data_IF_020242724023
#
_entry.id   IF_020242724023
#
_cell.length_a   1.000
_cell.length_b   1.000
_cell.length_c   1.000
_cell.angle_alpha   90.00
_cell.angle_beta   90.00
_cell.angle_gamma   90.00
#
_symmetry.space_group_name_H-M   'P 1'
#
loop_
_entity.id
_entity.type
_entity.pdbx_description
1 polymer ?
#
# COMPACT_ATOMS: atom_id res chain seq x y z
N UNK A 1 -3.52 -18.02 19.40
CA UNK A 1 -3.89 -16.90 19.20
C UNK A 1 -4.23 -16.40 18.03
N UNK A 2 -5.11 -16.28 17.59
CA UNK A 2 -5.72 -16.21 16.08
C UNK A 2 -4.86 -15.38 15.14
N UNK A 3 -4.30 -14.98 14.40
CA UNK A 3 -4.00 -14.38 13.58
C UNK A 3 -5.03 -13.57 12.95
N UNK A 4 -4.83 -12.26 13.23
CA UNK A 4 -5.66 -11.31 12.76
C UNK A 4 -5.78 -10.67 11.22
N UNK A 5 -6.39 -11.18 10.54
CA UNK A 5 -6.34 -10.80 8.69
C UNK A 5 -6.69 -9.46 8.75
N UNK A 6 -5.65 -9.03 7.48
CA UNK A 6 -5.56 -7.85 7.21
C UNK A 6 -6.84 -7.40 6.26
N UNK A 7 -7.04 -6.17 6.57
CA UNK A 7 -8.52 -5.47 5.67
C UNK A 7 -7.92 -4.31 5.30
N UNK A 8 -8.52 -3.65 4.48
CA UNK A 8 -7.77 -2.40 3.56
C UNK A 8 -9.10 -2.47 2.95
N UNK A 9 -9.78 -1.24 2.84
CA UNK A 9 -10.83 -0.62 2.05
C UNK A 9 -10.59 0.57 1.21
N UNK A 10 -10.91 0.89 0.34
CA UNK A 10 -10.89 2.22 -0.54
C UNK A 10 -12.29 2.15 -1.36
N UNK A 11 -13.05 3.61 -1.29
CA UNK A 11 -14.10 3.93 -1.97
C UNK A 11 -13.25 4.87 -3.11
N UNK A 12 -13.27 4.42 -4.49
CA UNK A 12 -13.23 4.54 -6.01
C UNK A 12 -14.69 4.63 -6.38
N UNK A 13 -14.00 6.62 -6.80
CA UNK A 13 -15.32 6.80 -7.97
C UNK A 13 -14.62 6.30 -9.82
N UNK A 14 -15.32 5.22 -9.93
CA UNK A 14 -14.77 4.82 -11.25
C UNK A 14 -15.79 3.79 -11.80
N UNK A 15 -15.71 3.41 -13.00
CA UNK A 15 -16.46 2.40 -13.48
C UNK A 15 -16.31 0.90 -12.54
N UNK A 16 -17.11 0.30 -12.59
CA UNK A 16 -16.68 -1.36 -11.83
C UNK A 16 -15.78 -2.11 -12.95
N UNK A 17 -15.64 -2.02 -14.13
CA UNK A 17 -15.55 -2.66 -15.22
C UNK A 17 -13.79 -1.70 -15.62
N UNK A 18 -14.04 -0.74 -15.29
CA UNK A 18 -11.98 0.11 -15.39
C UNK A 18 -11.85 -0.41 -14.61
N UNK A 19 -12.23 -0.41 -13.09
CA UNK A 19 -11.06 -1.02 -12.00
C UNK A 19 -11.36 -2.76 -11.37
N UNK A 20 -11.68 -3.17 -12.50
CA UNK A 20 -11.81 -4.65 -12.45
C UNK A 20 -10.86 -5.21 -13.65
N UNK A 21 -10.55 -4.21 -14.55
CA UNK A 21 -9.47 -4.54 -15.79
C UNK A 21 -8.16 -4.41 -14.91
N UNK A 22 -8.20 -2.98 -14.52
CA UNK A 22 -7.03 -2.57 -13.80
C UNK A 22 -6.37 -3.57 -12.54
N UNK A 23 -7.17 -4.11 -12.32
CA UNK A 23 -7.11 -4.87 -10.80
C UNK A 23 -6.50 -6.36 -11.00
N UNK A 24 -7.16 -6.68 -12.47
CA UNK A 24 -7.03 -8.36 -12.96
C UNK A 24 -5.98 -8.59 -14.09
N UNK A 25 -5.65 -7.48 -14.67
CA UNK A 25 -4.44 -7.35 -15.44
C UNK A 25 -3.30 -6.98 -15.13
N UNK A 26 -2.34 -8.47 -15.31
CA UNK A 26 -1.08 -8.33 -14.65
C UNK A 26 -0.53 -7.17 -15.11
N UNK A 27 0.01 -6.70 -15.95
CA UNK A 27 0.80 -5.86 -17.07
C UNK A 27 0.15 -4.46 -16.22
N UNK A 28 -1.21 -4.14 -15.96
CA UNK A 28 -1.86 -2.89 -15.28
C UNK A 28 -1.50 -2.99 -13.52
N UNK A 29 -2.12 -4.22 -13.19
CA UNK A 29 -1.90 -4.71 -11.77
C UNK A 29 -0.27 -4.27 -10.93
N UNK A 30 0.62 -4.68 -11.88
CA UNK A 30 1.97 -4.38 -11.61
C UNK A 30 2.51 -3.19 -11.50
N UNK A 31 1.76 -2.00 -12.29
CA UNK A 31 2.33 -0.64 -12.29
C UNK A 31 1.98 0.07 -10.91
N UNK A 32 0.51 -0.19 -9.87
CA UNK A 32 0.19 0.63 -9.29
C UNK A 32 0.61 -0.29 -7.73
N UNK A 33 0.79 -1.22 -7.60
CA UNK A 33 0.80 -2.28 -6.55
C UNK A 33 2.32 -2.42 -6.17
N UNK A 34 2.70 -1.89 -4.52
CA UNK A 34 3.48 -1.95 -4.19
C UNK A 34 4.31 -2.96 -3.92
N UNK A 35 3.27 -4.34 -3.45
CA UNK A 35 3.63 -5.76 -3.01
C UNK A 35 4.29 -6.50 -3.96
N UNK A 36 3.53 -6.45 -4.97
CA UNK A 36 4.28 -7.86 -6.71
C UNK A 36 5.01 -6.49 -7.36
N UNK A 37 6.18 -6.82 -7.60
CA UNK A 37 6.83 -6.15 -8.95
C UNK A 37 6.55 -6.72 -9.79
N UNK A 38 6.22 -8.26 -10.25
CA UNK A 38 6.33 -9.25 -11.56
C UNK A 38 5.25 -9.54 -11.40
N UNK A 39 4.45 -10.18 -12.19
CA UNK A 39 3.32 -11.32 -12.00
C UNK A 39 3.17 -11.61 -13.45
N UNK A 40 3.36 -13.20 -13.67
CA UNK A 40 3.10 -13.57 -14.68
C UNK A 40 2.12 -14.70 -14.58
N UNK A 41 1.18 -14.73 -15.59
CA UNK A 41 0.08 -15.83 -15.40
C UNK A 41 0.38 -16.87 -16.51
N UNK A 42 0.42 -18.04 -16.00
CA UNK A 42 0.29 -19.32 -16.62
C UNK A 42 -0.23 -19.73 -17.96
N UNK A 43 -0.18 -20.45 -18.50
CA UNK A 43 -1.48 -21.10 -19.62
C UNK A 43 -2.77 -21.46 -18.53
N UNK A 44 -3.82 -21.24 -19.18
CA UNK A 44 -5.22 -21.50 -18.24
C UNK A 44 -5.79 -22.36 -19.19
N UNK A 45 -6.59 -23.24 -18.86
CA UNK A 45 -7.71 -24.20 -19.49
C UNK A 45 -9.10 -23.22 -18.90
N UNK A 46 -9.95 -23.34 -19.74
CA UNK A 46 -11.02 -22.39 -19.44
C UNK A 46 -11.76 -23.61 -18.26
N UNK A 47 -12.57 -22.48 -17.68
CA UNK A 47 -12.70 -23.28 -16.56
C UNK A 47 -12.23 -23.54 -15.10
N UNK A 48 -11.03 -23.41 -15.20
CA UNK A 48 -10.15 -23.69 -14.18
C UNK A 48 -9.40 -22.60 -13.13
N UNK A 49 -8.62 -22.51 -12.07
CA UNK A 49 -8.60 -21.29 -11.78
C UNK A 49 -7.03 -21.24 -12.53
N UNK A 50 -6.95 -19.24 -12.03
CA UNK A 50 -5.85 -18.82 -13.14
C UNK A 50 -4.25 -19.16 -12.19
N UNK A 51 -3.53 -19.65 -12.70
CA UNK A 51 -2.58 -20.05 -12.20
C UNK A 51 -1.39 -18.61 -12.27
N UNK A 52 -0.53 -18.35 -11.55
CA UNK A 52 0.30 -17.30 -11.86
C UNK A 52 1.61 -17.00 -10.57
N UNK A 53 2.83 -16.86 -11.77
CA UNK A 53 4.30 -16.73 -10.69
C UNK A 53 4.13 -14.97 -10.48
N UNK A 54 4.57 -14.78 -9.01
CA UNK A 54 4.75 -13.45 -8.82
C UNK A 54 6.23 -13.23 -8.42
N UNK A 55 6.93 -11.83 -8.74
CA UNK A 55 8.00 -11.78 -7.70
C UNK A 55 8.02 -10.31 -7.30
N UNK A 56 8.62 -10.25 -5.45
CA UNK A 56 8.74 -9.15 -5.23
C UNK A 56 10.06 -8.38 -5.18
N UNK A 57 10.46 -7.40 -5.61
CA UNK A 57 11.65 -6.95 -5.66
C UNK A 57 11.83 -6.04 -4.17
N UNK A 58 11.87 -6.32 -3.02
CA UNK A 58 12.70 -6.02 -2.03
C UNK A 58 13.65 -4.83 -1.72
N UNK A 59 14.79 -5.28 -2.40
CA UNK A 59 15.85 -4.70 -2.21
C UNK A 59 16.32 -5.08 -3.78
N UNK A 60 17.54 -3.85 -4.43
CA UNK A 60 18.17 -4.39 -5.85
C UNK A 60 19.01 -5.41 -6.19
N UNK A 61 18.60 -5.96 -4.92
CA UNK A 61 19.68 -7.75 -5.42
C UNK A 61 18.76 -8.69 -4.61
N UNK A 62 17.44 -8.48 -3.99
CA UNK A 62 16.85 -9.47 -3.37
C UNK A 62 15.46 -9.22 -3.59
N UNK A 63 14.92 -10.35 -4.51
CA UNK A 63 13.57 -10.96 -4.97
C UNK A 63 13.35 -11.99 -4.61
N UNK A 64 11.83 -12.20 -4.34
CA UNK A 64 10.88 -13.25 -3.59
C UNK A 64 10.23 -13.25 -4.62
N UNK A 65 9.93 -14.55 -5.21
CA UNK A 65 9.31 -15.00 -6.15
C UNK A 65 8.50 -16.36 -5.44
N UNK A 66 7.32 -16.24 -5.92
CA UNK A 66 6.35 -17.16 -5.54
C UNK A 66 5.35 -17.58 -6.49
N UNK A 67 4.41 -18.34 -5.96
CA UNK A 67 3.20 -19.06 -7.04
C UNK A 67 1.81 -18.55 -6.47
N UNK A 68 1.03 -18.41 -7.36
CA UNK A 68 -0.70 -18.59 -7.07
C UNK A 68 -1.90 -18.74 -7.64
N UNK A 69 -2.60 -18.80 -6.99
CA UNK A 69 -3.54 -19.73 -8.05
C UNK A 69 -5.07 -18.28 -7.37
N UNK A 70 -5.77 -18.04 -8.61
CA UNK A 70 -6.56 -16.86 -8.19
C UNK A 70 -7.79 -17.25 -9.32
N UNK A 71 -8.87 -17.26 -8.75
CA UNK A 71 -10.28 -17.30 -9.49
C UNK A 71 -11.06 -16.08 -9.01
N UNK A 72 -11.37 -15.00 -9.99
CA UNK A 72 -12.38 -14.23 -10.40
C UNK A 72 -14.10 -14.68 -10.56
N UNK A 73 -14.89 -14.38 -10.08
CA UNK A 73 -16.14 -14.79 -9.98
C UNK A 73 -16.63 -13.11 -10.73
N UNK A 74 -16.75 -12.90 -12.06
CA UNK A 74 -16.89 -11.91 -12.61
C UNK A 74 -18.58 -11.22 -12.40
N UNK A 75 -19.54 -12.37 -12.67
CA UNK A 75 -20.90 -12.03 -12.63
C UNK A 75 -21.36 -12.56 -11.01
N UNK A 76 -21.44 -12.19 -10.65
CA UNK A 76 -22.84 -12.05 -9.37
C UNK A 76 -24.20 -11.46 -9.49
N UNK A 77 -25.62 -12.50 -9.54
CA UNK A 77 -26.66 -11.58 -9.29
C UNK A 77 -26.70 -10.23 -8.88
N UNK A 78 -26.00 -10.24 -7.31
CA UNK A 78 -25.74 -8.72 -7.16
C UNK A 78 -25.08 -7.85 -7.65
N UNK A 79 -24.53 -7.59 -8.44
CA UNK A 79 -23.80 -6.89 -9.25
C UNK A 79 -22.58 -7.03 -8.84
N UNK A 80 -21.90 -7.62 -7.60
CA UNK A 80 -20.91 -7.49 -7.27
C UNK A 80 -19.81 -8.54 -7.77
N UNK A 81 -18.47 -7.97 -8.15
CA UNK A 81 -17.47 -8.71 -8.12
C UNK A 81 -16.75 -9.14 -7.34
N UNK A 82 -15.91 -10.49 -7.22
CA UNK A 82 -15.42 -10.81 -6.52
C UNK A 82 -13.58 -11.77 -7.23
N UNK A 83 -12.43 -11.64 -6.62
CA UNK A 83 -11.42 -12.03 -6.84
C UNK A 83 -10.75 -12.41 -5.88
N UNK A 84 -10.35 -14.09 -5.39
CA UNK A 84 -9.69 -14.72 -4.70
C UNK A 84 -8.78 -15.04 -4.71
N UNK A 85 -7.64 -15.44 -3.89
CA UNK A 85 -6.23 -15.86 -4.39
C UNK A 85 -5.85 -16.50 -3.29
N UNK A 86 -4.68 -17.88 -3.61
CA UNK A 86 -4.00 -18.11 -2.78
C UNK A 86 -2.49 -18.18 -3.36
N UNK A 87 -1.59 -18.19 -2.34
CA UNK A 87 -0.15 -17.66 -2.60
C UNK A 87 0.53 -18.63 -2.09
N UNK A 88 1.92 -19.22 -2.32
CA UNK A 88 2.69 -19.91 -1.76
C UNK A 88 4.17 -18.86 -1.92
N UNK A 89 5.54 -18.83 -0.78
CA UNK A 89 6.51 -18.18 -1.65
C UNK A 89 7.53 -19.99 -1.09
N UNK A 90 8.26 -20.42 -1.50
CA UNK A 90 9.27 -21.65 -1.69
C UNK A 90 10.43 -20.50 -1.11
N UNK A 91 10.63 -19.89 -1.56
CA UNK A 91 12.14 -18.56 -1.21
C UNK A 91 12.43 -18.55 0.04
N UNK A 92 13.71 -19.38 0.77
CA UNK A 92 13.76 -19.49 1.69
C UNK A 92 13.83 -18.13 2.79
N UNK A 93 14.15 -16.67 1.97
CA UNK A 93 14.09 -16.05 2.48
C UNK A 93 12.41 -14.57 2.95
N UNK A 94 11.49 -15.98 2.40
CA UNK A 94 10.46 -14.99 1.92
C UNK A 94 10.04 -15.21 3.91
N UNK A 95 9.56 -14.29 4.64
CA UNK A 95 8.62 -14.47 5.57
C UNK A 95 7.74 -15.26 5.16
N UNK A 96 6.55 -15.31 4.09
CA UNK A 96 5.34 -15.22 3.47
C UNK A 96 5.50 -16.91 3.43
N UNK A 97 5.05 -17.91 4.22
CA UNK A 97 4.73 -19.28 3.72
C UNK A 97 3.84 -19.76 2.65
N UNK A 98 2.62 -19.23 3.02
CA UNK A 98 0.94 -18.88 2.78
C UNK A 98 0.81 -18.47 2.83
N UNK A 99 -0.55 -17.91 2.12
CA UNK A 99 -1.20 -16.88 2.29
C UNK A 99 -2.46 -17.06 1.76
N UNK A 100 -3.73 -16.48 1.36
CA UNK A 100 -5.21 -16.61 0.87
C UNK A 100 -5.77 -15.05 1.18
N UNK A 101 -6.24 -14.79 0.18
CA UNK A 101 -7.17 -12.89 0.12
C UNK A 101 -7.67 -13.72 -0.70
N UNK A 102 -8.57 -12.27 -0.73
CA UNK A 102 -9.82 -11.93 -1.58
C UNK A 102 -9.61 -10.43 -2.01
N UNK A 103 -10.41 -10.25 -2.93
CA UNK A 103 -10.77 -8.33 -3.62
C UNK A 103 -12.33 -8.71 -3.63
N UNK A 104 -12.58 -7.64 -3.07
CA UNK A 104 -14.26 -7.88 -3.21
C UNK A 104 -14.56 -5.83 -3.71
N UNK A 105 -15.25 -6.11 -5.28
CA UNK A 105 -16.01 -4.93 -5.60
C UNK A 105 -17.43 -5.00 -5.48
N UNK A 106 -17.91 -3.81 -4.76
CA UNK A 106 -18.96 -3.44 -4.61
C UNK A 106 -19.54 -1.99 -5.34
N UNK A 107 -20.33 -2.14 -6.05
CA UNK A 107 -21.10 -1.14 -6.19
C UNK A 107 -21.62 -0.04 -5.57
N UNK A 108 -21.57 1.15 -5.49
CA UNK A 108 -21.53 2.07 -4.04
C UNK A 108 -21.93 3.30 -4.66
N UNK A 109 -23.30 3.72 -4.90
CA UNK A 109 -23.61 5.12 -5.61
C UNK A 109 -22.90 5.23 -7.03
N UNK A 110 -22.29 6.68 -6.89
CA UNK A 110 -21.01 6.98 -7.97
C UNK A 110 -19.93 6.14 -8.24
N UNK A 111 -19.55 5.09 -7.17
CA UNK A 111 -18.39 4.34 -7.62
C UNK A 111 -18.48 2.99 -6.85
N UNK A 112 -17.12 2.46 -6.87
CA UNK A 112 -17.22 1.13 -6.22
C UNK A 112 -16.45 0.92 -4.63
N UNK A 113 -16.87 0.87 -3.67
CA UNK A 113 -16.30 -0.13 -2.34
C UNK A 113 -15.62 -1.14 -3.04
N UNK A 114 -13.98 -1.12 -2.94
CA UNK A 114 -13.06 -1.69 -3.70
C UNK A 114 -12.12 -2.21 -1.71
N UNK A 115 -12.30 -3.48 -1.76
CA UNK A 115 -11.36 -3.90 -0.28
C UNK A 115 -11.27 -5.38 -0.64
N UNK A 116 -9.82 -5.46 0.32
CA UNK A 116 -8.96 -6.88 0.19
C UNK A 116 -9.33 -7.44 1.66
N UNK A 117 -9.56 -8.73 1.67
CA UNK A 117 -9.23 -9.12 3.03
C UNK A 117 -8.76 -10.33 2.67
N UNK A 118 -7.00 -10.98 3.60
CA UNK A 118 -6.21 -11.66 3.45
C UNK A 118 -5.64 -12.07 4.77
N UNK A 119 -5.25 -13.32 4.84
CA UNK A 119 -4.17 -13.41 5.79
C UNK A 119 -3.30 -14.43 5.05
N UNK A 120 -1.81 -14.45 6.13
CA UNK A 120 -0.64 -16.02 5.60
C UNK A 120 -0.24 -15.90 7.11
N UNK A 121 0.59 -17.08 6.68
CA UNK A 121 1.17 -17.58 7.98
C UNK A 121 2.90 -17.06 7.65
N UNK A 122 3.37 -16.34 9.18
CA UNK A 122 4.66 -16.44 8.79
C UNK A 122 5.85 -17.69 8.71
N UNK A 123 7.15 -17.18 8.28
CA UNK A 123 7.64 -18.41 8.45
C UNK A 123 8.67 -18.49 10.54
N UNK A 124 9.44 -18.96 10.51
CA UNK A 124 10.37 -18.92 11.65
C UNK A 124 9.84 -19.42 13.16
N UNK A 125 8.75 -19.74 12.74
CA UNK A 125 8.19 -19.78 14.27
C UNK A 125 7.95 -18.68 15.12
N UNK A 126 8.08 -18.69 15.99
CA UNK A 126 8.06 -17.76 17.69
C UNK A 126 8.53 -16.43 17.31
N UNK A 127 9.87 -16.18 16.65
CA UNK A 127 10.77 -15.34 16.02
C UNK A 127 10.20 -14.50 14.75
N UNK A 128 9.53 -15.39 14.25
CA UNK A 128 8.97 -14.39 12.52
C UNK A 128 7.13 -14.26 13.16
N UNK A 129 6.78 -14.69 14.19
CA UNK A 129 5.80 -14.21 14.55
C UNK A 129 5.74 -12.79 15.44
N UNK A 130 6.66 -12.58 16.08
CA UNK A 130 7.16 -11.67 16.98
C UNK A 130 7.31 -10.89 15.85
N UNK A 131 8.02 -10.75 14.49
CA UNK A 131 8.50 -10.22 13.75
C UNK A 131 7.18 -9.42 12.59
N UNK A 132 6.63 -10.74 12.64
CA UNK A 132 5.28 -10.68 11.52
C UNK A 132 4.53 -9.27 12.64
N UNK A 133 3.91 -9.31 13.72
CA UNK A 133 3.24 -8.59 14.22
C UNK A 133 3.55 -6.99 14.56
N UNK A 134 4.92 -6.96 14.30
CA UNK A 134 5.57 -5.59 15.28
C UNK A 134 5.86 -4.52 13.74
N UNK A 135 6.41 -5.79 12.46
CA UNK A 135 6.83 -4.55 11.72
C UNK A 135 6.03 -5.15 10.45
N UNK A 136 6.18 -6.79 9.71
CA UNK A 136 5.33 -7.11 8.47
C UNK A 136 4.36 -6.45 8.41
N UNK A 137 3.43 -7.44 8.96
CA UNK A 137 2.27 -7.23 9.17
C UNK A 137 1.31 -5.74 9.06
N UNK A 138 1.94 -4.70 9.83
CA UNK A 138 2.05 -3.41 9.74
C UNK A 138 2.13 -2.62 8.17
N UNK A 139 3.53 -3.32 8.14
CA UNK A 139 4.23 -2.55 6.53
C UNK A 139 3.27 -3.02 5.29
N UNK A 140 2.61 -4.73 5.60
CA UNK A 140 1.50 -5.03 4.20
C UNK A 140 0.62 -4.15 4.58
N UNK A 141 -0.04 -4.12 5.38
CA UNK A 141 -1.34 -3.41 5.37
C UNK A 141 -0.55 -1.76 4.58
N UNK A 142 0.18 -1.18 5.71
CA UNK A 142 0.40 -0.03 4.99
C UNK A 142 0.53 0.22 3.16
N UNK A 143 1.60 -0.78 2.53
CA UNK A 143 1.70 -0.86 0.84
C UNK A 143 0.72 -1.28 0.66
N UNK A 144 -0.18 -1.81 0.92
CA UNK A 144 -1.38 -2.44 0.43
C UNK A 144 -2.43 -1.34 0.36
N UNK A 145 -2.88 -0.48 1.36
CA UNK A 145 -3.45 0.88 1.27
C UNK A 145 -2.84 1.93 0.44
N UNK A 146 -1.45 2.00 0.21
CA UNK A 146 -0.82 2.85 -0.53
C UNK A 146 -1.25 2.71 -2.00
N UNK A 147 -1.13 1.44 -2.06
CA UNK A 147 -1.46 1.25 -3.08
C UNK A 147 -2.84 1.13 -3.49
N UNK A 148 -3.99 0.85 -2.72
CA UNK A 148 -5.18 0.78 -3.40
C UNK A 148 -5.44 2.65 -3.82
N UNK A 149 -4.44 3.78 -2.98
CA UNK A 149 -5.01 4.77 -2.79
C UNK A 149 -4.41 5.89 -4.65
N UNK A 150 -3.19 4.70 -4.49
CA UNK A 150 -2.34 4.81 -6.11
C UNK A 150 -3.22 4.53 -7.22
N UNK A 151 -3.96 3.65 -7.05
CA UNK A 151 -4.92 3.21 -7.80
C UNK A 151 -6.41 3.97 -8.15
N UNK A 152 -7.00 4.40 -6.88
CA UNK A 152 -7.91 5.06 -6.68
C UNK A 152 -7.50 6.83 -7.84
N UNK A 153 -6.58 7.29 -7.29
CA UNK A 153 -5.73 8.10 -8.26
C UNK A 153 -5.50 7.97 -9.66
N UNK A 154 -5.11 7.24 -10.04
CA UNK A 154 -5.37 6.64 -11.16
C UNK A 154 -6.89 6.73 -12.17
N UNK A 155 -7.38 6.11 -11.43
CA UNK A 155 -8.40 5.96 -12.05
C UNK A 155 -10.20 6.90 -11.51
N UNK A 156 -9.62 7.81 -10.40
CA UNK A 156 -10.56 8.88 -10.30
C UNK A 156 -9.87 10.41 -10.98
N UNK A 157 -8.27 10.48 -11.28
CA UNK A 157 -7.79 11.80 -11.48
C UNK A 157 -6.60 11.71 -12.94
N UNK A 158 -6.84 10.70 -13.75
CA UNK A 158 -5.68 9.49 -14.58
C UNK A 158 -4.71 10.10 -13.87
N UNK A 159 -3.88 10.19 -12.88
CA UNK A 159 -2.57 10.54 -12.16
C UNK A 159 -2.09 9.25 -12.40
N UNK A 160 -1.33 8.98 -13.71
CA UNK A 160 -0.21 7.37 -13.78
C UNK A 160 0.27 6.66 -12.60
N UNK A 161 0.59 5.59 -12.28
CA UNK A 161 0.82 5.24 -11.24
C UNK A 161 2.36 5.50 -10.98
N UNK A 162 2.91 5.67 -12.24
CA UNK A 162 4.49 6.11 -12.16
C UNK A 162 4.65 7.64 -12.10
N UNK A 163 3.52 8.43 -12.13
CA UNK A 163 3.43 9.83 -11.78
C UNK A 163 3.11 10.21 -10.56
N UNK A 164 2.10 9.73 -9.75
CA UNK A 164 2.01 8.90 -8.75
C UNK A 164 3.26 8.72 -7.52
N UNK A 165 3.55 7.90 -8.00
CA UNK A 165 4.91 7.76 -7.58
C UNK A 165 6.20 8.71 -7.48
N UNK A 166 6.27 9.82 -8.41
CA UNK A 166 7.35 10.55 -8.33
C UNK A 166 6.81 11.94 -7.50
N UNK A 167 5.13 11.77 -7.62
CA UNK A 167 4.76 13.38 -6.41
C UNK A 167 5.19 12.92 -5.48
N UNK A 168 4.94 11.07 -4.79
CA UNK A 168 4.89 11.19 -3.29
C UNK A 168 6.65 11.12 -3.37
N UNK A 169 7.93 10.72 -4.01
CA UNK A 169 9.22 11.06 -4.10
C UNK A 169 9.59 12.75 -4.11
N UNK A 170 9.16 13.22 -4.36
CA UNK A 170 9.07 14.89 -5.11
C UNK A 170 9.03 15.51 -3.06
N UNK A 171 7.28 15.01 -3.00
CA UNK A 171 6.72 15.39 -1.59
C UNK A 171 7.72 15.16 -0.31
N UNK A 172 8.71 13.99 -0.60
CA UNK A 172 9.33 13.80 0.59
C UNK A 172 10.60 14.02 0.44
N UNK A 173 11.02 14.05 -0.32
CA UNK A 173 12.41 15.33 -0.49
C UNK A 173 12.36 16.46 -0.26
N UNK A 174 10.82 17.54 -0.73
CA UNK A 174 10.91 18.63 0.00
C UNK A 174 10.89 18.80 1.39
N UNK A 175 9.85 17.83 2.07
CA UNK A 175 10.01 17.78 3.46
C UNK A 175 11.34 17.31 4.34
N UNK A 176 12.01 16.44 3.50
CA UNK A 176 12.88 15.88 4.16
C UNK A 176 14.50 17.30 3.78
N UNK A 177 14.25 18.32 2.76
CA UNK A 177 14.67 19.21 2.35
C UNK A 177 14.48 20.49 3.71
N UNK A 178 13.09 20.55 4.17
CA UNK A 178 12.49 21.66 4.95
C UNK A 178 13.06 21.23 6.37
N UNK A 179 13.20 19.61 6.45
CA UNK A 179 13.68 19.32 8.08
C UNK A 179 14.67 19.82 7.78
N UNK A 180 15.93 19.59 7.10
CA UNK A 180 17.05 19.33 6.98
C UNK A 180 17.88 21.00 7.43
N UNK A 181 17.31 21.63 6.56
CA UNK A 181 17.11 23.44 6.52
C UNK A 181 17.08 23.80 8.24
N UNK A 182 15.48 23.28 8.32
CA UNK A 182 15.21 23.82 9.42
C UNK A 182 16.19 23.41 11.28
N UNK A 183 16.63 21.93 10.73
CA UNK A 183 18.14 21.92 12.24
C UNK A 183 19.76 22.59 11.75
N UNK A 184 20.06 22.82 10.52
CA UNK A 184 21.21 23.35 9.67
C UNK A 184 20.79 25.20 10.63
N UNK A 185 19.68 25.41 10.45
CA UNK A 185 19.74 26.67 10.74
C UNK A 185 19.34 26.79 12.18
N UNK A 186 19.46 26.14 12.72
CA UNK A 186 18.98 25.73 14.22
C UNK A 186 20.57 25.80 14.73
N UNK A 187 21.72 25.30 14.06
CA UNK A 187 22.61 25.34 14.39
C UNK A 187 23.68 26.48 14.09
N UNK A 188 23.04 27.05 13.10
CA UNK A 188 24.23 28.25 12.42
C UNK A 188 23.58 29.97 12.99
N UNK A 189 22.30 29.32 13.48
CA UNK A 189 21.66 30.71 14.23
C UNK A 189 22.61 31.59 15.15
N UNK A 190 23.29 30.51 16.28
CA UNK A 190 24.05 31.18 17.19
C UNK A 190 25.04 31.78 16.46
N UNK A 191 26.22 31.67 15.58
CA UNK A 191 27.07 32.11 15.10
C UNK A 191 26.45 33.71 14.28
N UNK A 192 25.47 33.82 13.87
CA UNK A 192 24.84 34.83 13.03
C UNK A 192 24.30 35.82 14.53
N UNK A 193 23.99 35.64 15.51
CA UNK A 193 22.90 36.35 16.43
C UNK A 193 23.99 37.61 16.64
N UNK A 194 25.37 37.47 16.97
CA UNK A 194 25.90 39.06 17.19
C UNK A 194 26.12 39.70 16.09
N UNK A 195 25.70 39.89 14.76
CA UNK A 195 24.98 40.11 14.14
C UNK A 195 24.14 41.59 14.28
N UNK A 196 23.06 40.72 14.29
CA UNK A 196 21.76 41.77 14.62
C UNK A 196 21.53 43.03 15.36
N UNK A 197 22.72 43.21 16.29
CA UNK A 197 22.51 43.98 17.54
C UNK A 197 21.83 43.93 18.32
N UNK A 198 20.63 44.87 18.32
CA UNK A 198 19.29 45.11 19.38
C UNK A 198 18.40 44.15 19.17
N UNK A 199 18.11 43.96 17.72
CA UNK A 199 17.18 42.76 17.47
C UNK A 199 17.96 41.00 18.00
N UNK A 200 18.88 40.79 18.57
CA UNK A 200 19.53 39.37 18.73
C UNK A 200 18.50 38.81 20.03
N UNK A 201 18.48 38.99 20.91
CA UNK A 201 17.67 38.76 21.43
C UNK A 201 15.89 37.98 21.32
N UNK A 202 15.15 39.28 20.35
CA UNK A 202 13.73 38.57 20.02
C UNK A 202 14.45 37.65 18.49
N UNK A 203 15.14 37.89 18.07
CA UNK A 203 15.49 37.18 17.44
C UNK A 203 16.12 35.66 17.55
N UNK A 204 16.78 35.49 18.73
CA UNK A 204 17.24 33.97 19.26
C UNK A 204 16.14 33.67 19.46
N UNK A 205 14.74 33.75 20.35
CA UNK A 205 13.37 33.54 20.18
C UNK A 205 12.60 33.21 19.34
N UNK A 206 12.92 34.01 18.54
CA UNK A 206 11.11 33.64 17.13
C UNK A 206 11.74 32.88 16.25
N UNK A 207 13.42 32.58 15.78
CA UNK A 207 13.65 31.79 14.56
C UNK A 207 13.66 30.42 14.81
N UNK A 208 14.07 30.03 16.31
CA UNK A 208 13.87 28.46 16.71
C UNK A 208 12.09 28.27 16.47
N UNK A 209 11.34 28.94 16.99
CA UNK A 209 10.04 28.93 17.10
C UNK A 209 9.45 28.53 15.60
N UNK A 210 9.86 29.00 15.00
CA UNK A 210 9.82 29.10 13.05
C UNK A 210 10.11 28.00 12.92
N UNK A 211 11.46 27.52 12.79
CA UNK A 211 11.61 26.28 12.74
C UNK A 211 11.43 24.88 12.93
N UNK A 212 11.21 25.04 14.44
CA UNK A 212 10.49 23.95 15.23
C UNK A 212 9.35 23.90 14.49
N UNK A 213 8.22 25.35 14.29
CA UNK A 213 6.85 24.95 13.15
C UNK A 213 6.80 24.67 12.07
N UNK A 214 7.93 24.94 11.19
CA UNK A 214 8.55 24.56 9.93
C UNK A 214 8.61 22.54 9.81
N UNK A 215 9.09 22.03 10.74
CA UNK A 215 9.24 20.87 10.90
C UNK A 215 8.14 20.17 11.59
N UNK A 216 7.44 20.79 12.39
CA UNK A 216 5.52 20.32 12.58
C UNK A 216 4.98 19.94 11.43
N UNK A 217 4.87 21.20 10.49
CA UNK A 217 4.04 21.44 9.13
C UNK A 217 4.81 20.12 8.23
N UNK A 218 6.33 20.21 8.17
CA UNK A 218 7.22 19.42 7.28
C UNK A 218 6.83 17.85 7.73
N UNK A 219 6.43 17.31 9.24
CA UNK A 219 6.00 16.38 9.92
C UNK A 219 4.55 15.18 9.38
N UNK A 220 3.77 16.76 9.46
CA UNK A 220 2.34 16.41 10.18
C UNK A 220 1.53 16.93 8.95
N UNK A 221 1.41 17.43 8.15
CA UNK A 221 0.72 18.16 6.60
C UNK A 221 0.69 16.98 5.98
N UNK A 222 -1.07 17.29 5.59
CA UNK A 222 -1.29 15.78 4.83
C UNK A 222 -0.67 15.96 3.65
N UNK A 223 -0.61 14.84 2.81
CA UNK A 223 -0.29 14.73 1.47
C UNK A 223 -1.48 15.06 0.45
N UNK A 224 -0.10 15.66 -0.38
CA UNK A 224 -1.41 16.43 -1.57
C UNK A 224 -2.02 15.77 -2.27
N UNK A 225 -3.32 16.00 -2.65
CA UNK A 225 -4.23 15.63 -3.48
C UNK A 225 -3.86 14.72 -4.34
N UNK A 226 -2.95 14.67 -5.20
CA UNK A 226 -2.21 14.16 -6.45
C UNK A 226 -1.03 13.12 -5.68
N UNK A 227 -1.05 12.57 -4.21
CA UNK A 227 0.37 12.28 -4.35
C UNK A 227 -0.23 10.83 -3.20
N UNK A 228 -0.14 9.73 -3.26
CA UNK A 228 -0.55 8.52 -2.79
C UNK A 228 -0.52 8.56 -1.09
N UNK A 229 -1.75 8.44 -0.22
CA UNK A 229 -1.61 8.40 0.84
C UNK A 229 -2.44 7.38 1.96
N UNK A 230 -1.66 6.12 2.42
CA UNK A 230 -2.12 4.95 2.85
C UNK A 230 -3.21 5.44 3.87
N UNK A 231 -3.53 6.46 4.54
CA UNK A 231 -4.38 7.04 5.73
C UNK A 231 -5.12 7.01 5.21
N UNK A 232 -5.98 7.16 3.73
CA UNK A 232 -7.01 7.71 3.13
C UNK A 232 -7.75 6.29 2.99
N UNK A 233 -7.12 5.03 2.91
CA UNK A 233 -7.82 3.81 3.23
C UNK A 233 -8.45 3.18 4.29
N UNK A 234 -9.22 2.97 4.65
CA UNK A 234 -9.66 2.24 6.02
C UNK A 234 -8.96 0.89 6.62
N UNK A 235 -9.12 0.43 7.49
CA UNK A 235 -7.86 -0.78 8.03
C UNK A 235 -9.23 -1.60 8.36
N UNK A 236 -10.67 -0.91 9.04
CA UNK A 236 -11.09 -2.02 9.80
C UNK A 236 -12.58 -1.58 9.38
N UNK A 237 -12.86 -2.90 8.93
CA UNK A 237 -14.85 -2.73 7.93
C UNK A 237 -15.58 -2.10 8.99
N UNK A 238 -16.02 -1.90 8.19
CA UNK A 238 -17.65 -1.08 8.71
C UNK A 238 -18.57 -2.04 8.86
N UNK A 239 -18.66 -2.99 8.42
CA UNK A 239 -19.57 -4.26 8.62
C UNK A 239 -18.94 -5.34 8.07
N UNK A 240 -19.03 -6.58 9.20
CA UNK A 240 -18.16 -7.84 9.39
C UNK A 240 -17.89 -8.23 7.93
N UNK A 241 -17.00 -8.29 7.68
CA UNK A 241 -16.47 -8.89 6.05
C UNK A 241 -15.90 -10.45 6.62
N UNK A 242 -16.86 -11.14 5.44
CA UNK A 242 -16.29 -12.60 5.32
C UNK A 242 -15.73 -12.59 4.02
N UNK A 243 -14.63 -13.75 4.58
CA UNK A 243 -14.15 -14.39 3.06
C UNK A 243 -15.12 -15.36 2.60
N UNK A 244 -15.06 -14.74 1.04
CA UNK A 244 -16.13 -15.63 -0.28
C UNK A 244 -16.12 -17.10 -0.36
N UNK A 245 -17.19 -17.73 -0.50
CA UNK A 245 -16.93 -19.26 -0.23
C UNK A 245 -15.97 -19.53 -1.70
N UNK A 246 -15.81 -19.13 -2.82
CA UNK A 246 -14.38 -19.05 -3.69
C UNK A 246 -12.92 -19.60 -3.32
N UNK A 247 -13.18 -18.66 -1.78
CA UNK A 247 -11.09 -18.97 -1.33
C UNK A 247 -11.19 -20.61 -0.68
N UNK A 248 -12.33 -20.90 -0.43
CA UNK A 248 -12.93 -22.52 -0.42
C UNK A 248 -12.40 -23.71 -0.81
N UNK A 249 -12.73 -23.18 -2.73
CA UNK A 249 -12.28 -23.79 -3.55
C UNK A 249 -11.14 -23.74 -4.42
N UNK A 250 -9.84 -22.90 -3.89
CA UNK A 250 -8.99 -22.92 -4.48
C UNK A 250 -7.78 -23.83 -3.91
N UNK A 251 -6.64 -24.37 -4.34
CA UNK A 251 -6.33 -25.37 -4.33
C UNK A 251 -5.04 -24.62 -3.74
N UNK A 252 -4.38 -25.27 -2.54
CA UNK A 252 -2.78 -24.49 -2.19
C UNK A 252 -2.19 -24.86 -3.37
N UNK A 253 -1.23 -23.59 -3.37
CA UNK A 253 -0.17 -23.44 -4.65
C UNK A 253 0.59 -24.27 -3.80
N UNK A 254 1.43 -25.39 -4.65
CA UNK A 254 2.37 -25.79 -4.81
C UNK A 254 4.19 -25.48 -4.73
#
# INVERSE_FOLDING_TARGET
MGHTALYIEARIRADLDALWARTQEPSEHQRWDLRFTEIDYLPRVEGEPQRFRYATRVLPFLTIAGTGVSAGEKERPDGTRTSALRFSSPHPLSLLAEGSGYWRYVPDGDGVRFFTGYDYRPRWGALGAFADRLLFRPLMGWATAWSFDRLRLWLERGVTPERARLNWLAELAVRALVIALACTGLCSLESLLWLLGPFAASTAYLCPLLLAAAVCVALFKSPLSGTPAARRCLRQPLTRARAPRLLRTLENPR
#
